data_IF_148429785244
#
_entry.id   IF_148429785244
#
_cell.length_a   1.000
_cell.length_b   1.000
_cell.length_c   1.000
_cell.angle_alpha   90.00
_cell.angle_beta   90.00
_cell.angle_gamma   90.00
#
_symmetry.space_group_name_H-M   'P 1'
#
loop_
_entity.id
_entity.type
_entity.pdbx_description
1 polymer ?
#
# COMPACT_ATOMS: atom_id res chain seq x y z
N UNK A 1 -5.38 40.72 38.03
CA UNK A 1 -4.96 39.55 38.40
C UNK A 1 -5.03 38.58 37.08
N UNK A 2 -3.45 38.19 37.56
CA UNK A 2 -3.34 37.72 36.45
C UNK A 2 -3.19 36.36 36.42
N UNK A 3 -3.86 35.05 36.15
CA UNK A 3 -3.88 33.70 36.03
C UNK A 3 -2.27 32.88 35.70
N UNK A 4 -1.90 32.07 36.47
CA UNK A 4 -0.36 31.38 36.40
C UNK A 4 -0.98 30.54 34.80
N UNK A 5 0.38 30.24 34.22
CA UNK A 5 0.63 29.28 32.97
C UNK A 5 -0.01 27.88 33.47
N UNK A 6 -0.79 27.12 32.78
CA UNK A 6 -0.42 25.76 32.64
C UNK A 6 0.91 25.02 32.32
N UNK A 7 1.15 24.55 33.09
CA UNK A 7 1.96 23.55 33.13
C UNK A 7 2.03 21.82 32.35
N UNK A 8 1.41 22.10 31.41
CA UNK A 8 1.45 20.23 30.74
C UNK A 8 2.63 19.64 30.83
N UNK A 9 2.70 19.02 31.82
CA UNK A 9 3.27 17.02 31.38
C UNK A 9 3.32 16.43 30.36
N UNK A 10 4.81 16.58 29.23
CA UNK A 10 4.29 15.46 28.38
C UNK A 10 4.01 14.24 28.82
N UNK A 11 2.91 13.45 28.29
CA UNK A 11 2.89 11.95 27.91
C UNK A 11 3.79 11.15 28.69
N UNK A 12 3.77 10.32 29.82
CA UNK A 12 5.01 9.43 29.48
C UNK A 12 5.13 8.69 27.95
N UNK A 13 6.27 8.19 27.65
CA UNK A 13 6.28 7.25 26.75
C UNK A 13 5.64 5.94 26.67
N UNK A 14 4.90 5.66 25.39
CA UNK A 14 4.02 4.53 26.01
C UNK A 14 5.33 3.28 25.36
N UNK A 15 5.07 2.28 26.43
CA UNK A 15 5.69 1.11 26.79
C UNK A 15 5.93 0.47 25.17
N UNK A 16 6.97 -0.17 24.82
CA UNK A 16 7.05 -0.70 23.50
C UNK A 16 5.74 -2.14 23.70
N UNK A 17 5.58 -2.39 22.32
CA UNK A 17 4.33 -3.27 22.75
C UNK A 17 5.51 -4.61 22.78
N UNK A 18 4.88 -5.21 24.15
CA UNK A 18 5.28 -6.65 24.64
C UNK A 18 5.61 -7.68 23.48
N UNK A 19 7.07 -7.91 23.62
CA UNK A 19 7.54 -8.96 22.88
C UNK A 19 6.86 -10.24 23.42
N UNK A 20 5.88 -10.77 23.17
CA UNK A 20 5.85 -12.18 23.20
C UNK A 20 6.35 -13.33 23.76
N UNK A 21 7.01 -12.94 24.73
CA UNK A 21 8.11 -14.04 24.93
C UNK A 21 8.05 -15.56 24.18
N UNK A 22 8.82 -16.05 23.32
CA UNK A 22 9.29 -17.39 23.06
C UNK A 22 8.07 -18.03 23.67
N UNK A 23 7.31 -18.94 23.29
CA UNK A 23 6.35 -19.74 23.59
C UNK A 23 7.17 -21.22 24.38
N UNK A 24 7.11 -21.18 25.97
CA UNK A 24 7.31 -22.11 26.57
C UNK A 24 7.31 -23.85 26.18
N UNK A 25 8.28 -24.56 25.46
CA UNK A 25 7.74 -25.66 25.37
C UNK A 25 6.45 -26.11 25.25
N UNK A 26 5.71 -26.63 24.14
CA UNK A 26 4.18 -26.41 24.32
C UNK A 26 3.89 -28.12 24.59
N UNK A 27 2.66 -28.20 25.63
CA UNK A 27 2.19 -29.75 26.08
C UNK A 27 1.64 -30.21 24.69
N UNK A 28 2.33 -31.69 24.49
CA UNK A 28 2.35 -32.12 22.77
C UNK A 28 1.40 -32.25 22.55
N UNK A 29 -0.06 -32.32 22.95
CA UNK A 29 -1.27 -31.84 22.60
C UNK A 29 -2.53 -31.22 23.19
N UNK A 30 -2.68 -29.89 23.08
CA UNK A 30 -3.63 -28.76 23.50
C UNK A 30 -4.89 -28.98 23.74
N UNK A 31 -5.48 -29.56 24.93
CA UNK A 31 -6.84 -29.30 25.06
C UNK A 31 -7.66 -28.31 25.41
N UNK A 32 -7.07 -27.55 26.42
CA UNK A 32 -7.40 -26.23 27.17
C UNK A 32 -8.07 -24.83 26.35
N UNK A 33 -8.75 -24.17 26.16
CA UNK A 33 -9.08 -23.33 25.72
C UNK A 33 -7.76 -21.98 25.41
N UNK A 34 -6.79 -21.73 26.91
CA UNK A 34 -5.69 -21.22 26.56
C UNK A 34 -4.44 -22.08 25.43
N UNK A 35 -4.57 -23.17 26.14
CA UNK A 35 -2.98 -23.67 24.99
C UNK A 35 -3.87 -23.90 24.03
N UNK A 36 -5.15 -24.68 23.58
CA UNK A 36 -5.60 -24.32 22.09
C UNK A 36 -5.09 -22.73 21.45
N UNK A 37 -5.48 -21.87 22.14
CA UNK A 37 -5.46 -20.41 21.28
C UNK A 37 -4.01 -20.34 21.06
N UNK A 38 -3.12 -20.59 22.19
CA UNK A 38 -1.87 -20.89 22.32
C UNK A 38 -0.84 -21.11 20.51
N UNK A 39 -1.70 -22.08 20.11
CA UNK A 39 -1.12 -23.14 19.04
C UNK A 39 -1.86 -21.98 17.71
N UNK A 40 -3.20 -22.15 17.95
CA UNK A 40 -3.47 -20.98 16.83
C UNK A 40 -3.23 -19.99 16.99
N UNK A 41 -2.49 -19.08 17.61
CA UNK A 41 -1.57 -17.82 17.53
C UNK A 41 -0.31 -17.96 16.97
N UNK A 42 0.31 -18.80 16.62
CA UNK A 42 1.32 -18.84 16.19
C UNK A 42 1.61 -19.40 14.63
N UNK A 43 1.15 -18.04 14.21
CA UNK A 43 0.68 -18.64 12.61
C UNK A 43 2.36 -18.50 11.95
N UNK A 44 3.35 -18.75 12.86
CA UNK A 44 4.59 -18.91 11.93
C UNK A 44 5.11 -20.53 11.77
N UNK A 45 3.83 -21.35 12.67
CA UNK A 45 3.96 -22.83 12.89
C UNK A 45 2.71 -23.55 11.91
N UNK A 46 2.74 -24.87 11.52
CA UNK A 46 1.62 -25.53 11.33
C UNK A 46 0.70 -25.75 12.33
N UNK A 47 -0.21 -26.00 12.38
CA UNK A 47 -1.65 -26.47 13.20
C UNK A 47 -2.30 -27.66 12.97
N UNK A 48 -2.38 -28.85 13.73
CA UNK A 48 -2.76 -29.94 13.28
C UNK A 48 -4.07 -29.89 14.32
N UNK A 49 -5.07 -30.77 13.71
CA UNK A 49 -6.26 -31.10 14.63
C UNK A 49 -6.22 -32.67 14.47
N UNK A 50 -6.30 -33.15 16.31
CA UNK A 50 -5.85 -34.62 16.36
C UNK A 50 -6.93 -35.21 17.35
N UNK A 51 -7.03 -35.94 16.92
CA UNK A 51 -8.09 -37.07 17.44
C UNK A 51 -7.39 -38.86 17.94
N UNK A 52 -7.34 -38.52 19.38
CA UNK A 52 -7.14 -39.79 20.43
C UNK A 52 -7.74 -40.23 21.25
N UNK A 53 -7.43 -41.26 22.44
CA UNK A 53 -8.79 -41.70 23.17
C UNK A 53 -8.97 -40.68 24.22
N UNK A 54 -8.50 -39.46 24.52
CA UNK A 54 -8.48 -38.57 24.82
C UNK A 54 -9.82 -37.83 24.86
N UNK A 55 -10.20 -37.82 23.14
CA UNK A 55 -10.94 -37.03 22.25
C UNK A 55 -10.26 -35.77 21.67
N UNK A 56 -10.38 -34.88 21.27
CA UNK A 56 -9.64 -33.81 20.17
C UNK A 56 -8.96 -33.11 20.83
N UNK A 57 -7.90 -32.94 20.19
CA UNK A 57 -6.67 -31.82 20.29
C UNK A 57 -6.59 -31.25 19.16
N UNK A 58 -5.32 -30.01 19.79
CA UNK A 58 -4.29 -29.37 18.54
C UNK A 58 -3.06 -29.37 19.01
N UNK A 59 -2.07 -29.65 18.15
CA UNK A 59 -0.79 -29.09 18.16
C UNK A 59 0.11 -28.51 17.18
N UNK A 60 0.85 -28.01 16.90
CA UNK A 60 1.85 -27.01 16.21
C UNK A 60 3.28 -28.30 16.09
N UNK A 61 3.38 -29.95 16.34
CA UNK A 61 4.14 -30.39 16.38
C UNK A 61 4.08 -31.57 15.28
N UNK A 62 4.55 -31.80 14.30
CA UNK A 62 4.10 -33.28 13.30
C UNK A 62 4.24 -34.23 14.20
N UNK A 63 5.28 -34.46 14.91
CA UNK A 63 5.58 -35.98 15.48
C UNK A 63 4.62 -35.92 16.28
N UNK A 64 4.41 -35.41 17.48
CA UNK A 64 2.98 -35.47 18.16
C UNK A 64 1.82 -35.68 17.45
N UNK A 65 1.37 -35.11 16.37
CA UNK A 65 0.58 -34.96 15.28
C UNK A 65 0.45 -36.47 14.89
N UNK A 66 1.98 -37.28 14.35
CA UNK A 66 1.41 -38.41 13.78
C UNK A 66 1.64 -39.25 14.91
N UNK A 67 1.62 -39.10 16.30
CA UNK A 67 1.74 -40.01 17.70
C UNK A 67 -0.02 -40.15 18.02
N UNK A 68 -0.65 -38.98 17.45
CA UNK A 68 -1.94 -39.03 17.97
C UNK A 68 -2.89 -39.92 17.18
N UNK A 69 -2.97 -40.79 16.81
CA UNK A 69 -3.83 -41.81 16.49
C UNK A 69 -4.43 -41.61 15.36
N UNK A 70 -5.22 -40.12 15.27
CA UNK A 70 -5.67 -39.86 13.65
C UNK A 70 -6.08 -38.60 13.55
N UNK A 71 -5.32 -37.85 12.11
CA UNK A 71 -5.09 -36.60 12.14
C UNK A 71 -6.42 -36.27 11.53
N UNK A 72 -7.27 -35.29 11.90
CA UNK A 72 -8.62 -35.05 11.76
C UNK A 72 -8.86 -33.54 10.68
N UNK A 73 -7.31 -32.45 10.67
CA UNK A 73 -7.31 -31.49 9.72
C UNK A 73 -5.70 -30.96 9.91
N UNK A 74 -5.09 -30.43 9.25
CA UNK A 74 -4.17 -29.27 9.15
C UNK A 74 -4.13 -28.63 8.58
N UNK A 75 -3.52 -27.42 8.79
CA UNK A 75 -2.86 -25.98 8.53
C UNK A 75 -1.54 -26.06 8.10
N UNK A 76 -0.69 -25.50 7.16
CA UNK A 76 0.58 -25.15 7.14
C UNK A 76 0.81 -23.55 7.77
N UNK A 77 1.85 -23.42 7.80
CA UNK A 77 2.54 -21.45 8.29
C UNK A 77 1.34 -20.25 7.40
N UNK A 78 0.75 -19.96 8.30
CA UNK A 78 -0.19 -18.67 8.04
C UNK A 78 0.24 -17.30 8.09
N UNK A 79 1.64 -16.76 8.06
CA UNK A 79 2.18 -15.47 8.86
C UNK A 79 1.63 -14.49 8.20
N UNK A 80 1.48 -13.26 8.41
CA UNK A 80 0.64 -12.26 8.18
C UNK A 80 1.58 -12.08 6.69
N UNK A 81 3.00 -12.26 6.33
CA UNK A 81 3.28 -11.95 5.07
C UNK A 81 3.26 -12.72 4.59
N UNK A 82 1.96 -13.76 4.56
CA UNK A 82 1.38 -14.34 3.23
C UNK A 82 0.16 -13.78 3.02
N UNK A 83 -0.43 -12.66 3.42
CA UNK A 83 -1.54 -11.55 2.53
C UNK A 83 -1.18 -10.99 1.99
N UNK A 84 -2.28 -10.69 1.05
CA UNK A 84 -1.69 -10.02 -0.65
C UNK A 84 -1.13 -10.18 -1.42
N UNK A 85 -0.10 -9.39 -2.30
CA UNK A 85 0.82 -9.87 -3.82
C UNK A 85 1.97 -9.85 -3.30
N UNK A 86 2.77 -11.21 -3.06
CA UNK A 86 4.03 -11.08 -3.11
C UNK A 86 4.60 -10.23 -4.19
N UNK A 87 4.22 -9.88 -5.08
CA UNK A 87 4.92 -9.01 -6.28
C UNK A 87 4.94 -7.36 -5.78
N UNK A 88 3.83 -7.29 -4.66
CA UNK A 88 3.74 -5.84 -4.03
C UNK A 88 4.99 -5.54 -3.19
N UNK A 89 5.41 -6.85 -2.73
CA UNK A 89 6.35 -6.68 -1.36
C UNK A 89 7.41 -6.86 -2.24
N UNK A 90 7.87 -7.19 -3.12
CA UNK A 90 9.11 -7.90 -4.12
C UNK A 90 9.39 -6.30 -4.66
N UNK A 91 8.06 -5.89 -5.55
CA UNK A 91 8.58 -4.54 -6.16
C UNK A 91 8.77 -2.95 -5.20
N UNK A 92 7.98 -3.13 -4.10
CA UNK A 92 7.88 -1.70 -3.19
C UNK A 92 8.78 -1.83 -2.28
N UNK A 93 10.02 -3.05 -2.15
CA UNK A 93 10.96 -3.40 -1.50
C UNK A 93 10.25 -3.39 0.23
N UNK A 94 9.17 -3.81 0.10
CA UNK A 94 8.99 -4.00 1.75
C UNK A 94 8.12 -5.41 2.01
N UNK A 95 8.46 -5.72 3.85
CA UNK A 95 8.00 -6.58 4.32
C UNK A 95 6.44 -7.46 4.59
N UNK A 96 5.31 -5.98 3.98
CA UNK A 96 4.07 -6.34 4.13
C UNK A 96 3.63 -5.92 2.89
N UNK A 97 2.48 -6.74 3.01
CA UNK A 97 1.17 -5.88 1.55
C UNK A 97 0.41 -4.69 2.13
N UNK A 98 1.08 -3.59 2.45
CA UNK A 98 0.13 -2.89 2.98
C UNK A 98 1.02 -1.69 3.16
N UNK A 99 0.20 -0.26 2.53
CA UNK A 99 0.30 0.83 2.56
C UNK A 99 -0.66 2.01 3.83
N UNK A 100 0.43 2.34 4.38
CA UNK A 100 -0.42 4.05 5.08
C UNK A 100 -0.71 4.63 4.11
N UNK A 101 -1.80 5.60 3.78
CA UNK A 101 -2.56 6.09 2.83
C UNK A 101 -1.84 7.82 3.04
N UNK A 102 -1.79 8.93 2.00
CA UNK A 102 -1.63 10.14 2.93
C UNK A 102 -2.87 10.94 3.62
N UNK A 103 -2.01 11.58 4.44
CA UNK A 103 -3.37 12.52 5.68
C UNK A 103 -2.47 13.69 4.89
N UNK A 104 -3.82 15.11 4.30
CA UNK A 104 -3.04 16.01 3.91
C UNK A 104 -2.33 16.85 4.87
N UNK A 105 -1.74 18.49 4.78
CA UNK A 105 -1.13 19.24 5.16
C UNK A 105 0.36 18.43 6.26
N UNK A 106 0.98 17.39 6.15
CA UNK A 106 1.53 16.85 6.84
C UNK A 106 1.05 16.28 7.40
N UNK A 107 0.04 16.27 8.22
CA UNK A 107 -0.56 14.86 8.77
C UNK A 107 -0.07 13.18 8.83
N UNK A 108 0.02 13.12 7.61
CA UNK A 108 0.85 11.98 7.10
C UNK A 108 2.51 12.66 7.35
N UNK A 109 2.70 12.35 8.88
CA UNK A 109 4.35 13.46 8.73
C UNK A 109 5.82 12.32 8.41
N UNK A 110 6.76 13.41 8.30
CA UNK A 110 8.08 12.53 8.21
C UNK A 110 8.53 11.58 9.40
N UNK A 111 7.97 11.45 10.55
CA UNK A 111 7.89 10.69 11.25
C UNK A 111 6.98 9.18 11.23
N UNK A 112 6.08 9.70 10.92
CA UNK A 112 4.56 8.29 10.77
C UNK A 112 5.82 7.71 9.41
N UNK A 113 5.75 8.25 8.27
CA UNK A 113 6.62 7.65 7.49
C UNK A 113 7.97 6.88 7.55
N UNK A 114 8.89 7.75 8.35
CA UNK A 114 10.04 6.63 8.46
C UNK A 114 9.47 5.35 9.62
N UNK A 115 8.88 5.77 11.01
CA UNK A 115 8.24 4.62 11.53
C UNK A 115 8.19 3.13 10.62
N UNK A 116 7.05 3.56 9.86
CA UNK A 116 6.56 2.61 9.15
C UNK A 116 7.23 1.69 8.07
N UNK A 117 8.14 3.00 6.97
CA UNK A 117 9.59 1.91 6.13
C UNK A 117 10.35 1.81 6.99
N UNK A 118 10.52 1.83 8.31
CA UNK A 118 11.55 1.02 9.31
C UNK A 118 10.91 -0.36 10.11
N UNK A 119 9.87 -0.65 10.14
CA UNK A 119 8.93 -1.69 10.12
C UNK A 119 8.40 -2.37 9.22
N UNK A 120 8.65 -2.09 8.12
CA UNK A 120 8.36 -3.26 6.63
C UNK A 120 7.44 -2.49 6.20
N UNK A 121 7.02 -1.17 6.13
CA UNK A 121 5.72 -0.99 5.66
C UNK A 121 5.83 -0.04 4.43
N UNK A 122 4.87 0.30 3.54
CA UNK A 122 5.14 1.56 2.48
C UNK A 122 3.89 2.46 3.58
N UNK A 123 4.41 4.14 3.29
CA UNK A 123 3.80 4.91 3.89
C UNK A 123 3.99 6.25 3.17
N UNK A 124 2.94 6.93 2.70
CA UNK A 124 2.65 8.02 1.82
C UNK A 124 2.91 9.31 2.81
N UNK A 125 3.95 10.16 2.28
CA UNK A 125 4.31 11.48 2.71
C UNK A 125 3.18 12.40 2.50
N UNK A 126 2.11 13.28 3.33
CA UNK A 126 1.35 14.07 2.97
C UNK A 126 1.37 15.55 2.59
N UNK A 127 1.86 15.28 1.22
CA UNK A 127 2.09 16.35 0.80
C UNK A 127 1.26 17.69 0.28
N UNK A 128 -0.36 17.20 -0.05
CA UNK A 128 -1.77 17.71 -0.36
C UNK A 128 -1.32 18.83 0.61
N UNK A 129 -1.61 20.25 0.42
CA UNK A 129 -2.00 21.52 0.97
C UNK A 129 -0.58 21.96 1.54
N UNK A 130 0.62 21.06 0.98
CA UNK A 130 1.84 21.63 2.40
C UNK A 130 2.60 22.34 0.70
N UNK A 131 3.06 23.12 1.36
CA UNK A 131 3.76 24.45 0.50
C UNK A 131 5.43 23.70 0.12
N UNK A 132 5.61 24.05 -1.12
CA UNK A 132 6.94 23.25 -1.98
C UNK A 132 7.89 23.20 -1.35
N UNK A 133 8.61 24.59 -0.89
CA UNK A 133 9.46 24.28 0.26
C UNK A 133 10.00 23.60 1.14
N UNK A 134 8.57 23.42 1.72
CA UNK A 134 8.74 22.45 3.04
C UNK A 134 8.44 20.88 2.49
N UNK A 135 7.84 20.19 1.64
CA UNK A 135 7.90 19.47 1.02
C UNK A 135 9.05 19.05 0.20
N UNK A 136 10.08 19.79 -0.13
CA UNK A 136 11.53 19.51 -0.84
C UNK A 136 12.43 19.30 1.32
N UNK A 137 12.01 19.67 2.29
CA UNK A 137 12.86 19.55 3.34
C UNK A 137 12.45 18.39 3.92
N UNK A 138 11.24 17.80 3.55
CA UNK A 138 10.17 16.59 4.19
C UNK A 138 11.07 15.31 3.71
N UNK A 139 11.13 15.71 1.96
CA UNK A 139 12.12 14.50 0.97
C UNK A 139 13.35 14.17 1.45
N UNK A 140 14.13 15.16 1.84
CA UNK A 140 15.43 16.09 2.19
C UNK A 140 15.14 14.99 3.37
N UNK A 141 14.40 14.64 4.77
CA UNK A 141 14.44 14.63 5.51
C UNK A 141 14.21 13.18 5.34
N UNK A 142 12.92 12.84 4.79
CA UNK A 142 12.94 11.46 4.74
C UNK A 142 13.93 10.46 4.20
N UNK A 143 14.52 10.60 3.21
CA UNK A 143 15.54 10.31 2.16
C UNK A 143 17.01 9.58 3.12
N UNK A 144 17.13 11.03 4.07
CA UNK A 144 17.89 10.38 4.97
C UNK A 144 17.72 9.59 6.32
N UNK A 145 16.39 9.66 6.58
CA UNK A 145 15.94 9.24 8.27
C UNK A 145 15.51 7.37 7.72
N UNK A 146 15.08 7.78 6.95
CA UNK A 146 14.60 5.87 6.30
C UNK A 146 15.86 4.85 5.84
N UNK A 147 17.16 5.25 5.40
CA UNK A 147 18.15 4.69 5.52
C UNK A 147 18.04 3.70 4.39
N UNK A 148 17.27 4.11 2.92
CA UNK A 148 17.58 3.45 1.99
C UNK A 148 16.25 2.65 1.78
N UNK A 149 15.03 2.42 3.15
CA UNK A 149 13.81 1.70 3.04
C UNK A 149 12.94 2.66 2.09
N UNK A 150 11.85 2.40 1.46
CA UNK A 150 11.46 2.62 0.82
C UNK A 150 10.18 3.52 1.15
N UNK A 151 9.60 4.39 0.30
CA UNK A 151 8.39 5.55 0.72
C UNK A 151 8.08 5.87 -0.29
N UNK A 152 6.78 6.20 -0.19
CA UNK A 152 5.90 7.20 -1.41
C UNK A 152 5.92 8.30 -0.45
N UNK A 153 5.54 9.34 -1.54
CA UNK A 153 5.14 10.84 -1.78
C UNK A 153 3.82 10.90 -2.30
N UNK A 154 2.53 11.58 -1.99
CA UNK A 154 1.36 11.79 -2.30
C UNK A 154 1.49 13.43 -3.25
N UNK A 155 1.01 12.86 -4.47
CA UNK A 155 0.58 13.92 -5.88
C UNK A 155 -0.94 13.79 -5.27
N UNK A 156 -1.46 14.95 -5.21
CA UNK A 156 -2.80 15.15 -4.80
C UNK A 156 -2.90 16.41 -6.50
N UNK A 157 -4.22 15.81 -7.24
CA UNK A 157 -4.56 16.81 -8.66
C UNK A 157 -5.02 18.01 -7.76
N UNK A 158 -4.61 18.98 -8.40
CA UNK A 158 -4.82 20.21 -8.53
C UNK A 158 -5.63 21.05 -9.38
N UNK A 159 -6.46 21.16 -9.84
CA UNK A 159 -7.06 21.50 -11.01
C UNK A 159 -6.46 22.91 -11.75
N UNK A 160 -7.21 23.54 -10.10
CA UNK A 160 -6.44 25.28 -9.87
C UNK A 160 -5.01 25.55 -9.61
N UNK A 161 -4.47 24.23 -9.41
CA UNK A 161 -2.72 25.06 -9.25
C UNK A 161 -1.91 23.69 -9.62
N UNK A 162 -1.63 23.81 -11.51
CA UNK A 162 -1.01 22.84 -12.04
C UNK A 162 0.26 23.14 -11.44
N UNK A 163 0.52 24.05 -11.36
CA UNK A 163 2.32 24.28 -10.74
C UNK A 163 2.74 23.70 -9.22
N UNK A 164 1.87 23.43 -8.47
CA UNK A 164 2.32 22.43 -7.28
C UNK A 164 2.73 21.05 -7.84
N UNK A 165 1.64 20.59 -8.36
CA UNK A 165 2.03 19.41 -9.02
C UNK A 165 3.62 19.35 -9.65
N UNK A 166 3.57 20.28 -10.42
CA UNK A 166 5.02 19.92 -10.86
C UNK A 166 5.82 20.54 -9.88
N UNK A 167 5.86 21.25 -9.08
CA UNK A 167 7.36 21.24 -7.86
C UNK A 167 7.15 20.38 -6.81
N UNK A 168 5.97 19.24 -6.73
CA UNK A 168 5.86 18.11 -5.86
C UNK A 168 6.97 17.27 -7.22
N UNK A 169 6.18 16.81 -8.10
CA UNK A 169 7.39 16.38 -8.84
C UNK A 169 8.61 16.21 -9.64
N UNK A 170 9.37 17.81 -9.41
CA UNK A 170 10.46 18.14 -9.24
C UNK A 170 11.18 17.89 -8.00
N UNK A 171 10.47 18.11 -6.90
CA UNK A 171 11.02 17.46 -5.74
C UNK A 171 11.27 15.82 -5.66
N UNK A 172 10.10 15.41 -6.00
CA UNK A 172 10.15 13.89 -5.78
C UNK A 172 11.43 13.37 -7.00
N UNK A 173 11.73 14.08 -7.77
CA UNK A 173 12.74 13.25 -9.21
C UNK A 173 13.98 13.69 -8.19
N UNK A 174 14.20 14.85 -7.65
CA UNK A 174 15.56 15.31 -7.36
C UNK A 174 16.00 14.93 -6.12
N UNK A 175 14.83 14.34 -5.37
CA UNK A 175 15.37 13.25 -4.43
C UNK A 175 15.00 11.62 -4.47
N UNK A 176 14.76 11.92 -5.61
CA UNK A 176 14.79 10.08 -6.13
C UNK A 176 13.88 9.34 -5.38
N UNK A 177 12.15 9.81 -5.30
CA UNK A 177 11.56 9.18 -4.66
C UNK A 177 10.91 8.30 -5.19
N UNK A 178 10.93 6.53 -5.19
CA UNK A 178 10.54 6.02 -5.97
C UNK A 178 9.27 5.76 -6.25
N UNK A 179 8.48 6.08 -5.35
CA UNK A 179 7.11 5.55 -5.25
C UNK A 179 6.35 7.14 -5.29
N UNK A 180 5.02 7.30 -5.60
CA UNK A 180 4.30 8.49 -5.48
C UNK A 180 2.16 7.33 -5.09
N UNK A 181 1.96 8.38 -4.55
CA UNK A 181 0.57 7.97 -4.07
C UNK A 181 -0.49 9.11 -5.25
N UNK A 182 -1.14 8.64 -5.97
CA UNK A 182 -1.56 9.61 -7.07
C UNK A 182 -3.01 9.94 -6.44
N UNK A 183 -3.65 10.87 -5.96
CA UNK A 183 -4.83 10.90 -5.26
C UNK A 183 -5.37 12.23 -6.32
N UNK A 184 -7.43 11.83 -5.71
CA UNK A 184 -7.65 13.21 -6.43
C UNK A 184 -7.17 13.12 -7.82
N UNK A 185 -7.44 12.68 -8.71
CA UNK A 185 -6.91 12.89 -10.10
C UNK A 185 -8.46 12.45 -10.49
N UNK A 186 -9.20 13.43 -11.74
CA UNK A 186 -10.54 13.48 -12.76
C UNK A 186 -9.80 12.71 -13.87
N UNK A 187 -8.39 13.44 -14.58
CA UNK A 187 -7.64 13.05 -15.53
C UNK A 187 -6.06 12.56 -15.61
N UNK A 188 -5.56 12.46 -16.36
CA UNK A 188 -4.17 12.62 -16.30
C UNK A 188 -3.92 13.88 -16.48
N UNK A 189 -2.45 13.66 -16.07
CA UNK A 189 -1.49 15.38 -15.57
C UNK A 189 -0.39 15.03 -16.43
N UNK A 190 0.58 15.91 -16.92
CA UNK A 190 1.90 15.83 -17.91
C UNK A 190 2.78 15.50 -16.65
N UNK A 191 2.59 15.77 -15.36
CA UNK A 191 3.46 16.01 -14.26
C UNK A 191 3.32 14.38 -13.77
N UNK A 192 2.12 13.46 -13.63
CA UNK A 192 2.12 12.17 -13.33
C UNK A 192 2.81 11.45 -14.21
N UNK A 193 2.53 11.89 -15.68
CA UNK A 193 3.14 11.16 -16.96
C UNK A 193 4.42 11.02 -16.99
N UNK A 194 5.22 12.50 -16.42
CA UNK A 194 6.74 12.83 -16.51
C UNK A 194 7.31 11.66 -15.41
N UNK A 195 6.73 11.60 -14.25
CA UNK A 195 7.31 11.26 -13.69
C UNK A 195 7.50 9.81 -13.38
N UNK A 196 6.20 9.40 -14.01
CA UNK A 196 6.31 7.96 -14.35
C UNK A 196 7.53 7.66 -15.53
N UNK A 197 7.63 8.28 -16.45
CA UNK A 197 8.51 8.21 -17.72
C UNK A 197 9.78 8.24 -17.65
N UNK A 198 10.10 9.35 -16.38
CA UNK A 198 11.35 9.56 -16.08
C UNK A 198 12.06 8.51 -15.26
N UNK A 199 11.39 7.69 -15.08
CA UNK A 199 11.92 6.32 -14.30
C UNK A 199 12.30 5.44 -15.52
N UNK A 200 11.91 4.97 -16.84
CA UNK A 200 11.85 4.17 -17.94
C UNK A 200 13.15 4.40 -18.35
N UNK A 201 14.01 3.07 -18.39
CA UNK A 201 15.30 2.61 -19.15
C UNK A 201 15.01 0.81 -19.32
N UNK A 202 15.87 0.67 -20.27
CA UNK A 202 16.38 -0.88 -20.21
C UNK A 202 17.03 -1.21 -19.39
N UNK A 203 16.70 -2.10 -18.65
CA UNK A 203 17.31 -3.24 -18.29
C UNK A 203 18.70 -3.88 -18.84
N UNK A 204 19.45 -4.88 -18.65
CA UNK A 204 20.58 -5.77 -19.07
C UNK A 204 20.14 -6.85 -19.66
N UNK A 205 18.21 -7.30 -19.75
CA UNK A 205 17.94 -8.21 -20.50
C UNK A 205 17.41 -7.85 -21.65
N UNK A 206 17.81 -6.54 -21.74
CA UNK A 206 16.75 -5.60 -22.77
C UNK A 206 14.97 -5.57 -22.03
N UNK A 207 14.82 -5.98 -20.88
CA UNK A 207 13.19 -5.74 -20.83
C UNK A 207 13.29 -3.77 -19.89
N UNK A 208 12.18 -3.47 -20.34
CA UNK A 208 11.77 -2.35 -19.68
C UNK A 208 11.69 -2.60 -18.05
N UNK A 209 12.57 -1.25 -17.67
CA UNK A 209 12.25 -1.20 -16.21
C UNK A 209 11.66 0.18 -16.04
N UNK A 210 10.83 0.32 -14.92
CA UNK A 210 10.06 1.18 -14.50
C UNK A 210 10.89 1.69 -13.04
N UNK A 211 12.07 2.76 -13.16
CA UNK A 211 11.80 3.03 -11.69
C UNK A 211 11.35 3.78 -10.81
N UNK A 212 10.42 4.49 -11.42
CA UNK A 212 9.42 5.44 -10.77
C UNK A 212 8.10 4.61 -10.90
N UNK A 213 7.52 4.40 -9.48
CA UNK A 213 6.30 3.67 -9.20
C UNK A 213 5.28 4.48 -9.23
N UNK A 214 3.86 4.04 -9.56
CA UNK A 214 2.42 5.02 -9.27
C UNK A 214 2.09 3.88 -8.87
N UNK A 215 1.23 4.31 -7.54
CA UNK A 215 0.32 3.89 -6.97
C UNK A 215 -1.11 4.51 -6.67
N UNK A 216 -2.18 4.51 -7.70
CA UNK A 216 -2.84 5.41 -8.53
C UNK A 216 -4.47 5.54 -7.46
N UNK A 217 -5.14 6.14 -6.57
CA UNK A 217 -6.05 6.12 -5.84
C UNK A 217 -7.38 6.53 -6.10
N UNK A 218 -7.92 5.69 -6.37
CA UNK A 218 -9.27 5.95 -7.16
C UNK A 218 -10.58 5.43 -6.77
N UNK A 219 -11.63 6.11 -7.00
CA UNK A 219 -13.11 5.11 -6.40
C UNK A 219 -13.91 5.20 -8.22
N UNK A 220 -13.45 5.39 -9.45
CA UNK A 220 -14.25 4.96 -10.08
C UNK A 220 -13.31 4.69 -11.20
N UNK A 221 -14.11 3.90 -12.07
CA UNK A 221 -13.69 2.87 -13.50
C UNK A 221 -12.81 3.52 -14.62
N UNK A 222 -13.73 5.01 -14.70
CA UNK A 222 -13.09 5.41 -15.94
C UNK A 222 -11.55 6.06 -15.66
N UNK A 223 -11.62 6.51 -14.56
CA UNK A 223 -10.32 6.90 -13.69
C UNK A 223 -9.37 6.17 -13.61
N UNK A 224 -9.71 5.04 -13.14
CA UNK A 224 -8.98 3.69 -13.04
C UNK A 224 -8.24 3.39 -14.75
N UNK A 225 -9.09 3.15 -15.47
CA UNK A 225 -8.61 2.84 -16.56
C UNK A 225 -7.66 3.68 -17.07
N UNK A 226 -7.64 4.90 -17.17
CA UNK A 226 -6.23 6.12 -17.57
C UNK A 226 -5.02 5.14 -16.83
N UNK A 227 -4.98 4.79 -15.58
CA UNK A 227 -3.53 4.40 -15.04
C UNK A 227 -3.59 3.13 -15.42
N UNK A 228 -4.28 2.16 -15.51
CA UNK A 228 -4.30 0.92 -16.26
C UNK A 228 -3.38 0.73 -17.62
N UNK A 229 -3.84 2.26 -18.50
CA UNK A 229 -3.21 2.09 -20.15
C UNK A 229 -1.95 2.96 -19.56
N UNK A 230 -1.05 2.64 -20.97
CA UNK A 230 -0.09 3.72 -21.25
C UNK A 230 -0.32 4.85 -21.65
N UNK A 231 1.08 5.70 -21.02
CA UNK A 231 0.82 7.41 -21.36
C UNK A 231 0.22 7.80 -22.67
N UNK A 232 -0.80 8.55 -22.55
CA UNK A 232 -1.48 9.01 -23.82
C UNK A 232 0.05 9.78 -24.66
N UNK A 233 -0.02 9.65 -25.92
CA UNK A 233 0.96 10.36 -26.77
C UNK A 233 0.84 11.73 -26.90
N UNK A 234 -0.36 12.04 -26.58
CA UNK A 234 -0.24 13.95 -27.08
C UNK A 234 -0.29 14.10 -25.27
N UNK A 235 0.26 13.76 -24.13
CA UNK A 235 0.76 13.95 -22.92
C UNK A 235 2.43 13.97 -23.05
N UNK A 236 2.87 12.46 -23.88
CA UNK A 236 4.29 12.47 -23.67
C UNK A 236 4.58 13.30 -24.57
N UNK A 237 4.48 13.98 -25.88
CA UNK A 237 5.00 14.27 -26.84
C UNK A 237 5.76 15.71 -26.50
N UNK A 238 5.03 16.67 -25.57
CA UNK A 238 4.82 17.99 -25.09
C UNK A 238 6.26 17.26 -24.21
N UNK A 239 6.47 16.61 -23.46
CA UNK A 239 7.19 16.46 -22.86
C UNK A 239 8.71 16.18 -22.85
N UNK A 240 9.08 15.45 -24.01
CA UNK A 240 10.41 15.07 -25.28
C UNK A 240 10.36 16.63 -25.73
N UNK A 241 9.42 17.18 -26.67
CA UNK A 241 9.39 18.65 -26.41
C UNK A 241 10.79 19.80 -25.66
N UNK A 242 9.66 19.86 -24.65
CA UNK A 242 10.62 20.34 -23.52
C UNK A 242 11.53 20.45 -23.06
N UNK A 243 12.45 18.84 -23.46
CA UNK A 243 13.76 18.12 -22.78
C UNK A 243 13.37 17.58 -21.46
N UNK A 244 11.76 17.37 -20.99
CA UNK A 244 11.83 17.15 -19.82
C UNK A 244 11.95 15.27 -19.63
N UNK A 245 11.90 14.73 -20.55
CA UNK A 245 11.94 13.49 -21.34
C UNK A 245 12.30 12.66 -22.25
N UNK A 246 13.49 11.93 -22.20
CA UNK A 246 14.46 11.57 -23.21
C UNK A 246 13.45 10.93 -24.19
N UNK A 247 13.74 11.01 -25.56
CA UNK A 247 13.15 10.09 -27.10
C UNK A 247 13.43 8.47 -26.71
N UNK A 248 14.24 7.76 -25.87
CA UNK A 248 13.99 6.67 -25.35
C UNK A 248 12.98 6.42 -24.24
N UNK A 249 12.72 7.74 -23.31
CA UNK A 249 11.93 6.92 -22.37
C UNK A 249 10.51 7.26 -22.65
N UNK A 250 10.34 8.33 -23.74
CA UNK A 250 9.25 8.51 -24.67
C UNK A 250 8.48 7.18 -25.16
N UNK A 251 9.01 6.20 -26.01
CA UNK A 251 9.78 4.86 -26.55
C UNK A 251 8.72 3.95 -26.55
N UNK A 252 9.52 3.72 -24.98
CA UNK A 252 9.76 2.72 -23.84
C UNK A 252 8.02 3.12 -23.39
N UNK A 253 7.85 4.23 -23.51
CA UNK A 253 6.08 4.60 -22.50
C UNK A 253 4.97 3.62 -23.32
N UNK A 254 5.05 3.51 -24.55
CA UNK A 254 3.71 2.63 -25.04
C UNK A 254 3.99 0.84 -24.38
N UNK A 255 4.90 0.74 -24.03
CA UNK A 255 5.00 -0.80 -23.26
C UNK A 255 4.71 -0.53 -22.05
N UNK A 256 4.65 0.25 -20.94
CA UNK A 256 4.33 0.11 -19.69
C UNK A 256 3.04 0.96 -19.53
N UNK A 257 2.12 0.46 -17.96
CA UNK A 257 1.14 0.80 -17.93
C UNK A 257 1.24 1.85 -17.01
N UNK A 258 0.56 3.33 -16.82
CA UNK A 258 0.84 4.32 -15.98
C UNK A 258 1.20 4.52 -14.61
N UNK A 259 0.28 3.30 -14.28
CA UNK A 259 0.07 2.53 -12.66
C UNK A 259 0.58 1.41 -12.31
N UNK A 260 1.12 1.01 -11.35
CA UNK A 260 1.51 -0.31 -10.75
C UNK A 260 0.68 -0.65 -10.28
N UNK A 261 -0.13 -0.32 -9.34
CA UNK A 261 -1.07 -0.36 -8.69
C UNK A 261 -2.15 0.67 -8.61
N UNK A 262 -3.44 -0.06 -8.58
CA UNK A 262 -4.46 0.83 -8.05
C UNK A 262 -5.21 0.44 -7.04
N UNK A 263 -5.39 1.12 -5.54
CA UNK A 263 -6.15 1.27 -4.65
C UNK A 263 -7.40 2.05 -4.78
N UNK A 264 -8.21 0.86 -4.71
CA UNK A 264 -10.08 1.38 -4.44
C UNK A 264 -10.07 1.96 -3.39
N UNK A 265 -10.54 3.20 -3.70
CA UNK A 265 -10.94 3.64 -2.72
C UNK A 265 -12.37 4.10 -2.49
N UNK A 266 -12.57 3.19 -1.01
CA UNK A 266 -13.87 3.14 -0.90
C UNK A 266 -14.35 4.05 0.30
N UNK A 267 -15.61 4.21 1.08
CA UNK A 267 -16.16 4.92 2.27
C UNK A 267 -14.84 4.88 3.17
N UNK A 268 -14.41 6.28 3.55
CA UNK A 268 -13.20 6.83 4.15
C UNK A 268 -13.34 8.20 4.49
N UNK A 269 -11.99 8.46 5.37
CA UNK A 269 -12.32 10.10 5.91
C UNK A 269 -11.56 10.59 5.06
N UNK A 270 -12.05 12.17 5.08
CA UNK A 270 -11.80 13.26 4.42
C UNK A 270 -12.58 12.99 3.04
N UNK A 271 -12.41 13.10 1.64
CA UNK A 271 -12.94 13.50 0.54
C UNK A 271 -13.03 11.72 -0.10
N UNK A 272 -14.26 11.76 -0.04
CA UNK A 272 -14.95 10.39 -0.68
C UNK A 272 -16.11 10.55 -1.22
N UNK A 273 -16.69 9.62 -2.55
CA UNK A 273 -17.93 9.22 -2.95
C UNK A 273 -18.65 8.37 -2.30
N UNK A 274 -17.96 7.94 -1.16
CA UNK A 274 -18.87 6.83 -0.08
C UNK A 274 -19.15 5.64 -0.60
N UNK A 275 -18.23 4.65 -1.23
CA UNK A 275 -18.81 3.67 -1.99
C UNK A 275 -18.24 2.33 -1.40
N UNK A 276 -19.20 1.43 -1.48
CA UNK A 276 -19.29 0.10 -0.77
C UNK A 276 -17.72 -0.14 -0.96
N UNK A 277 -16.89 -0.48 -0.38
CA UNK A 277 -15.91 -1.50 -0.58
C UNK A 277 -16.44 -2.93 -1.34
N UNK A 278 -17.22 -3.47 -1.06
CA UNK A 278 -17.76 -4.81 -1.68
C UNK A 278 -18.08 -4.51 -2.88
N UNK A 279 -17.94 -3.36 -3.33
CA UNK A 279 -18.97 -3.50 -4.82
C UNK A 279 -17.79 -2.75 -5.22
N UNK A 280 -17.07 -1.58 -5.11
CA UNK A 280 -16.01 -1.12 -5.96
C UNK A 280 -14.59 -1.87 -5.87
N UNK A 281 -14.24 -2.75 -5.16
CA UNK A 281 -12.99 -3.57 -5.19
C UNK A 281 -13.20 -4.64 -6.34
N UNK A 282 -14.19 -5.36 -6.14
CA UNK A 282 -14.65 -6.35 -7.30
C UNK A 282 -15.15 -5.49 -9.02
N UNK A 283 -15.17 -4.30 -9.12
CA UNK A 283 -15.64 -3.48 -10.00
C UNK A 283 -14.04 -3.02 -10.47
N UNK A 284 -13.21 -3.04 -10.29
CA UNK A 284 -12.10 -2.35 -10.45
C UNK A 284 -11.09 -3.64 -10.50
N UNK A 285 -11.40 -5.01 -10.04
CA UNK A 285 -10.38 -6.32 -10.34
C UNK A 285 -11.15 -6.21 -11.81
N UNK A 286 -12.50 -6.33 -12.31
CA UNK A 286 -13.18 -6.89 -13.81
C UNK A 286 -12.62 -6.11 -14.43
N UNK A 287 -12.37 -4.57 -14.28
CA UNK A 287 -11.56 -3.95 -14.91
C UNK A 287 -10.56 -4.14 -15.73
N UNK A 288 -9.26 -3.98 -14.36
CA UNK A 288 -8.15 -4.79 -14.69
C UNK A 288 -7.41 -6.19 -15.09
N UNK A 289 -8.94 -7.00 -15.16
CA UNK A 289 -8.76 -8.22 -15.68
C UNK A 289 -9.13 -8.06 -16.87
N UNK A 290 -10.06 -7.31 -17.47
CA UNK A 290 -10.27 -6.75 -19.48
C UNK A 290 -9.61 -6.37 -19.61
N UNK A 291 -8.97 -5.38 -19.29
CA UNK A 291 -7.46 -4.49 -20.16
C UNK A 291 -6.32 -5.53 -20.31
N UNK A 292 -6.47 -6.32 -19.79
CA UNK A 292 -4.81 -7.36 -19.38
C UNK A 292 -4.51 -7.79 -20.82
N UNK A 293 -5.28 -8.20 -21.61
CA UNK A 293 -4.68 -8.67 -23.18
C UNK A 293 -4.63 -7.58 -24.07
N UNK A 294 -5.24 -5.88 -24.08
CA UNK A 294 -5.24 -5.26 -24.62
C UNK A 294 -3.74 -4.45 -24.70
N UNK A 295 -3.61 -3.72 -25.92
CA UNK A 295 -2.60 -3.94 -26.45
C UNK A 295 -1.42 -2.61 -25.64
N UNK A 296 -0.59 -2.53 -24.89
CA UNK A 296 -0.22 -2.39 -23.98
C UNK A 296 -0.88 -2.04 -22.40
N UNK A 297 -2.09 -2.91 -22.60
CA UNK A 297 -2.86 -3.40 -20.95
C UNK A 297 -1.68 -3.95 -19.90
N UNK A 298 -2.41 -3.73 -19.06
CA UNK A 298 -1.30 -4.42 -17.65
C UNK A 298 -0.75 -6.29 -17.95
N UNK A 299 -1.23 -6.48 -18.85
CA UNK A 299 -0.62 -7.67 -19.03
C UNK A 299 -0.36 -8.33 -20.33
N UNK A 300 -0.25 -7.54 -21.49
CA UNK A 300 0.06 -7.38 -22.90
C UNK A 300 1.18 -8.37 -23.24
N UNK A 301 1.34 -8.76 -24.17
CA UNK A 301 2.44 -9.91 -24.79
C UNK A 301 3.75 -9.98 -24.89
N UNK A 302 4.00 -8.56 -24.67
CA UNK A 302 5.42 -7.76 -24.62
C UNK A 302 6.23 -7.54 -23.60
N UNK A 303 5.28 -7.38 -22.25
CA UNK A 303 6.21 -6.66 -21.16
C UNK A 303 5.89 -7.37 -20.04
N UNK A 304 4.97 -8.21 -19.38
CA UNK A 304 5.17 -9.55 -18.31
C UNK A 304 4.31 -8.27 -16.94
N UNK A 305 4.27 -6.86 -17.04
CA UNK A 305 3.63 -6.07 -16.23
C UNK A 305 2.13 -6.60 -15.96
N UNK A 306 2.20 -6.99 -14.49
CA UNK A 306 0.74 -6.92 -13.82
C UNK A 306 0.39 -5.80 -12.47
N UNK A 307 -0.29 -4.88 -13.72
CA UNK A 307 -1.26 -4.02 -12.08
C UNK A 307 -1.95 -5.04 -11.17
N UNK A 308 -1.42 -4.37 -10.26
CA UNK A 308 -2.42 -4.94 -8.95
C UNK A 308 -3.17 -4.08 -8.49
N UNK A 309 -4.28 -4.54 -7.87
CA UNK A 309 -5.38 -3.66 -7.04
C UNK A 309 -5.83 -4.18 -5.77
N UNK A 310 -5.54 -2.71 -4.95
CA UNK A 310 -5.44 -2.57 -3.66
C UNK A 310 -6.82 -1.92 -2.87
N UNK A 311 -6.91 -2.02 -1.92
CA UNK A 311 -8.18 -1.46 -1.25
C UNK A 311 -8.33 -0.72 -0.09
N UNK A 312 -9.02 0.64 0.16
CA UNK A 312 -8.78 1.61 0.95
C UNK A 312 -10.33 1.73 1.33
N UNK A 313 -10.19 2.57 2.60
CA UNK A 313 -11.75 2.94 3.08
C UNK A 313 -12.50 1.82 3.89
N UNK A 314 -12.92 1.96 5.34
CA UNK A 314 -12.99 0.86 6.38
C UNK A 314 -12.33 -0.05 7.09
N UNK A 315 -11.00 -0.30 6.39
CA UNK A 315 -10.42 -1.06 7.68
C UNK A 315 -10.09 -0.68 8.05
N UNK A 316 -10.30 -0.73 9.73
CA UNK A 316 -10.03 -0.46 10.72
C UNK A 316 -10.09 -1.68 11.71
N UNK A 317 -10.08 -2.48 11.57
CA UNK A 317 -10.23 -4.10 11.98
C UNK A 317 -9.68 -5.17 11.19
N UNK A 318 -9.52 -5.96 12.29
CA UNK A 318 -9.02 -7.46 11.60
C UNK A 318 -10.10 -8.50 10.25
N UNK A 319 -11.48 -8.29 11.08
CA UNK A 319 -12.81 -8.83 10.69
C UNK A 319 -12.99 -7.43 9.69
N UNK A 320 -14.68 -8.48 8.86
CA UNK A 320 -15.65 -7.46 8.35
C UNK A 320 -16.26 -6.35 9.22
N UNK A 321 -16.00 -4.90 8.83
CA UNK A 321 -16.55 -4.26 9.81
C UNK A 321 -17.86 -4.55 9.30
N UNK A 322 -19.07 -4.38 10.38
CA UNK A 322 -20.11 -4.70 10.50
C UNK A 322 -20.85 -2.95 9.66
N UNK A 323 -22.13 -3.26 8.72
CA UNK A 323 -21.97 -2.29 8.16
C UNK A 323 -22.74 -0.94 9.50
N UNK A 324 -22.08 -0.10 9.64
CA UNK A 324 -22.49 1.03 10.65
C UNK A 324 -24.60 1.19 11.07
N UNK A 325 -24.73 0.98 12.13
CA UNK A 325 -25.83 0.84 12.15
C UNK A 325 -26.57 2.10 12.04
N UNK A 326 -27.70 2.53 11.41
CA UNK A 326 -28.47 3.72 10.96
C UNK A 326 -29.24 4.59 12.45
N UNK A 327 -28.12 4.26 13.38
CA UNK A 327 -28.76 4.52 14.59
C UNK A 327 -28.40 5.53 15.61
N UNK A 328 -27.50 6.35 14.91
CA UNK A 328 -27.45 8.16 15.28
C UNK A 328 -27.92 9.02 13.95
N UNK A 329 -29.21 8.90 14.27
CA UNK A 329 -30.27 10.04 14.14
C UNK A 329 -30.41 10.64 14.65
N UNK A 330 -30.45 11.47 15.80
CA UNK A 330 -31.01 12.53 16.41
C UNK A 330 -30.84 13.62 16.17
N UNK A 331 -30.96 14.97 15.84
CA UNK A 331 -32.59 15.55 15.79
C UNK A 331 -32.33 16.53 15.10
N UNK A 332 -33.96 16.53 14.27
CA UNK A 332 -33.30 18.17 13.35
C UNK A 332 -32.62 18.67 12.51
#
# INVERSE_FOLDING_TARGET
MVSPPLVTTPPAAAAPPARLAPPGRATPLARTPADVHRVLADLERPVYVVRDAAGIALTGDEQAAAAAGQVLAAAGPLPPRRLGSPAFRRDHGVDQAYMAGSMANGIASTDLVVNLAQAGYLASFGAAGVVAARVEEALADLRRRTGGRPFACNLIHSPTEAAMEREVIDACLRHQVRCIEASAFLDLTPQVVRYRLAGLHRGPDGRVVAANRVVAKVSRTEVAELFLRPAPEALVRPLVEQGLVSAEQAALAAAVPLADDITAEADSGGHTDRRPLAVLLPELLALRDALRDVPGGPGGSGGGWSVRVGAAGGLGTPGPSPPRSPSARTTS
#
